data_IF_593636272284
#
_entry.id   IF_593636272284
#
_cell.length_a   1.000
_cell.length_b   1.000
_cell.length_c   1.000
_cell.angle_alpha   90.00
_cell.angle_beta   90.00
_cell.angle_gamma   90.00
#
_symmetry.space_group_name_H-M   'P 1'
#
loop_
_entity.id
_entity.type
_entity.pdbx_description
1 polymer ?
#
# COMPACT_ATOMS: atom_id res chain seq x y z
N UNK A 1 41.72 26.11 12.16
CA UNK A 1 40.58 25.09 11.71
C UNK A 1 39.57 26.05 11.01
N UNK A 2 39.66 24.58 9.79
CA UNK A 2 39.47 24.70 7.99
C UNK A 2 37.25 24.46 8.63
N UNK A 3 36.42 25.17 8.07
CA UNK A 3 35.26 25.17 7.99
C UNK A 3 34.39 25.70 9.19
N UNK A 4 33.39 26.60 9.02
CA UNK A 4 32.28 26.19 8.53
C UNK A 4 32.05 27.22 7.34
N UNK A 5 31.29 27.25 6.43
CA UNK A 5 30.94 28.25 5.03
C UNK A 5 30.79 29.65 5.97
N UNK A 6 31.23 31.16 5.15
CA UNK A 6 31.33 32.11 5.74
C UNK A 6 30.11 32.92 6.13
N UNK A 7 28.85 32.01 5.32
CA UNK A 7 27.29 32.51 6.26
C UNK A 7 26.97 31.63 7.61
N UNK A 8 27.65 30.81 7.74
CA UNK A 8 27.17 29.48 8.84
C UNK A 8 28.43 30.53 10.16
N UNK A 9 29.80 30.85 9.39
CA UNK A 9 30.56 31.53 10.34
C UNK A 9 30.06 32.95 11.38
N UNK A 10 29.30 33.58 10.55
CA UNK A 10 28.86 34.65 11.02
C UNK A 10 27.68 34.50 12.80
N UNK A 11 26.96 33.42 12.69
CA UNK A 11 26.31 33.12 13.51
C UNK A 11 26.48 31.90 14.57
N UNK A 12 27.67 31.77 14.91
CA UNK A 12 28.24 30.76 15.85
C UNK A 12 29.70 31.30 16.38
N UNK A 13 29.44 31.11 17.74
CA UNK A 13 30.85 31.54 18.30
C UNK A 13 31.92 30.28 18.62
N UNK A 14 32.86 30.34 18.83
CA UNK A 14 34.13 29.19 19.27
C UNK A 14 33.45 28.42 20.13
N UNK A 15 32.98 28.20 21.11
CA UNK A 15 31.67 27.52 22.17
C UNK A 15 30.78 26.60 21.30
N UNK A 16 30.03 27.07 20.52
CA UNK A 16 28.96 26.46 19.70
C UNK A 16 29.69 25.55 18.75
N UNK A 17 30.35 26.03 17.81
CA UNK A 17 31.45 25.72 17.26
C UNK A 17 31.79 24.27 17.76
N UNK A 18 32.59 24.36 18.70
CA UNK A 18 33.16 23.11 19.21
C UNK A 18 32.58 21.94 19.72
N UNK A 19 31.18 22.32 20.17
CA UNK A 19 30.13 21.46 20.17
C UNK A 19 29.56 21.10 19.37
N UNK A 20 29.10 21.88 18.05
CA UNK A 20 28.63 20.71 16.67
C UNK A 20 29.76 19.83 16.28
N UNK A 21 31.29 20.14 16.52
CA UNK A 21 32.60 19.24 16.45
C UNK A 21 32.52 18.53 16.82
N UNK A 22 31.80 18.42 18.11
CA UNK A 22 31.61 17.24 19.07
C UNK A 22 30.99 16.57 18.24
N UNK A 23 29.62 16.12 18.22
CA UNK A 23 28.04 15.87 17.52
C UNK A 23 28.83 15.15 16.18
N UNK A 24 29.82 15.42 15.29
CA UNK A 24 30.60 15.12 13.89
C UNK A 24 29.89 15.90 13.04
N UNK A 25 29.33 17.06 13.27
CA UNK A 25 29.09 18.29 12.14
C UNK A 25 30.22 18.82 11.34
N UNK A 26 30.96 18.27 10.69
CA UNK A 26 32.12 18.73 9.92
C UNK A 26 32.00 20.24 8.81
N UNK A 27 30.73 19.67 7.62
CA UNK A 27 29.87 20.35 6.94
C UNK A 27 29.01 20.90 7.08
N UNK A 28 28.51 22.52 6.76
CA UNK A 28 27.55 22.88 6.05
C UNK A 28 26.18 21.79 5.54
N UNK A 29 26.80 20.66 4.77
CA UNK A 29 25.40 19.69 4.22
C UNK A 29 25.32 19.22 5.91
N UNK A 30 26.05 18.72 6.34
CA UNK A 30 25.81 17.82 7.62
C UNK A 30 25.35 18.91 8.58
N UNK A 31 25.11 20.16 9.01
CA UNK A 31 24.52 20.62 9.08
C UNK A 31 22.86 21.07 8.94
N UNK A 32 22.88 21.02 8.10
CA UNK A 32 21.70 21.39 7.04
C UNK A 32 20.74 20.23 7.22
N UNK A 33 21.24 18.72 7.22
CA UNK A 33 20.53 17.25 6.83
C UNK A 33 20.71 16.69 8.00
N UNK A 34 21.14 17.23 9.29
CA UNK A 34 21.43 16.28 10.69
C UNK A 34 20.18 16.00 11.42
N UNK A 35 19.41 17.24 11.48
CA UNK A 35 18.09 17.62 11.95
C UNK A 35 16.93 17.43 11.37
N UNK A 36 15.84 16.96 11.51
CA UNK A 36 14.62 17.75 10.68
C UNK A 36 13.62 18.81 11.02
N UNK A 37 13.84 19.13 12.23
CA UNK A 37 13.54 20.20 13.22
C UNK A 37 13.38 21.19 13.92
N UNK A 38 13.67 21.70 14.30
CA UNK A 38 13.88 22.66 15.07
C UNK A 38 14.21 22.22 16.71
N UNK A 39 12.65 21.42 16.88
CA UNK A 39 12.84 21.03 17.95
C UNK A 39 13.76 19.73 18.41
N UNK A 40 14.19 19.11 17.67
CA UNK A 40 15.55 18.05 17.94
C UNK A 40 16.49 19.10 18.45
N UNK A 41 16.87 20.38 17.92
CA UNK A 41 18.07 21.18 18.20
C UNK A 41 18.03 21.45 19.82
N UNK A 42 17.02 21.87 19.80
CA UNK A 42 16.60 22.87 21.29
C UNK A 42 16.28 21.08 22.80
N UNK A 43 16.71 20.02 21.80
CA UNK A 43 16.54 18.89 22.75
C UNK A 43 17.71 18.37 22.66
N UNK A 44 18.53 19.04 22.21
CA UNK A 44 19.83 18.22 21.62
C UNK A 44 20.95 19.56 22.45
N UNK A 45 20.46 20.12 22.52
CA UNK A 45 21.90 21.39 22.85
C UNK A 45 20.74 21.82 24.41
N UNK A 46 21.86 21.64 25.56
CA UNK A 46 21.03 22.58 26.93
C UNK A 46 21.06 23.81 27.30
N UNK A 47 22.43 24.58 26.37
CA UNK A 47 22.20 25.48 26.77
C UNK A 47 20.79 27.16 25.93
N UNK A 48 20.20 27.35 26.76
CA UNK A 48 19.53 28.41 25.47
C UNK A 48 20.70 29.14 24.38
N UNK A 49 21.20 29.84 24.76
CA UNK A 49 22.65 30.75 23.78
C UNK A 49 23.29 30.10 22.66
N UNK A 50 23.34 29.09 23.08
CA UNK A 50 24.08 27.90 22.08
C UNK A 50 23.05 27.83 20.74
N UNK A 51 21.28 26.77 21.53
CA UNK A 51 20.37 26.64 21.01
C UNK A 51 20.08 27.83 19.79
N UNK A 52 19.92 28.79 19.82
CA UNK A 52 19.46 30.23 19.61
C UNK A 52 20.73 30.06 18.34
N UNK A 53 22.06 29.99 18.39
CA UNK A 53 23.16 30.44 17.86
C UNK A 53 23.30 29.13 16.78
N UNK A 54 23.18 27.46 16.91
CA UNK A 54 23.05 26.62 16.52
C UNK A 54 21.86 26.58 15.60
N UNK A 55 20.60 26.86 15.66
CA UNK A 55 18.83 26.94 15.16
C UNK A 55 19.01 28.19 13.71
N UNK A 56 19.66 29.58 14.60
CA UNK A 56 20.28 30.33 13.41
C UNK A 56 21.14 29.63 12.26
N UNK A 57 22.02 29.19 12.50
CA UNK A 57 22.87 28.72 11.64
C UNK A 57 22.63 27.38 10.93
N UNK A 58 21.94 26.43 11.72
CA UNK A 58 20.94 25.51 11.21
C UNK A 58 19.69 26.03 9.74
N UNK A 59 19.14 26.67 10.17
CA UNK A 59 18.50 27.83 9.14
C UNK A 59 19.07 28.18 8.01
N UNK A 60 20.50 28.81 8.39
CA UNK A 60 21.03 29.60 6.95
C UNK A 60 21.61 28.13 6.27
N UNK A 61 21.94 27.35 6.85
CA UNK A 61 22.73 26.26 5.81
C UNK A 61 21.36 25.07 5.02
N UNK A 62 20.19 25.22 5.25
CA UNK A 62 19.15 25.01 4.78
C UNK A 62 18.78 25.46 3.77
N UNK A 63 18.91 26.46 3.48
CA UNK A 63 18.68 27.69 2.49
C UNK A 63 19.62 27.36 1.47
N UNK A 64 20.61 27.44 1.73
CA UNK A 64 22.37 27.18 1.36
C UNK A 64 22.39 26.09 0.05
N UNK A 65 21.40 25.01 1.03
CA UNK A 65 21.58 23.70 0.60
C UNK A 65 20.01 23.50 -0.82
N UNK A 66 19.36 23.83 -0.06
CA UNK A 66 17.87 24.37 -1.06
C UNK A 66 17.85 25.03 -2.44
N UNK A 67 19.02 26.16 -2.17
CA UNK A 67 19.53 26.46 -3.43
C UNK A 67 20.71 26.04 -4.50
N UNK A 68 21.42 25.03 -3.43
CA UNK A 68 22.86 24.38 -4.25
C UNK A 68 21.92 23.26 -5.01
N UNK A 69 20.71 22.44 -4.53
CA UNK A 69 20.01 21.29 -5.18
C UNK A 69 19.10 22.00 -6.47
N UNK A 70 18.68 23.28 -6.27
CA UNK A 70 17.74 23.86 -7.44
C UNK A 70 19.27 24.55 -8.39
N UNK A 71 20.50 24.32 -8.27
CA UNK A 71 21.03 24.86 -9.38
C UNK A 71 21.25 23.62 -9.92
N UNK A 72 21.40 22.21 -9.44
CA UNK A 72 22.10 21.17 -10.10
C UNK A 72 21.57 21.12 -11.64
N UNK A 73 22.43 21.67 -12.91
CA UNK A 73 21.90 20.81 -13.97
C UNK A 73 21.33 19.62 -14.07
N UNK A 74 20.10 19.21 -14.78
CA UNK A 74 19.75 18.02 -15.20
C UNK A 74 20.54 17.83 -15.82
N UNK A 75 21.52 16.66 -15.78
CA UNK A 75 22.43 15.92 -16.95
C UNK A 75 21.27 15.23 -18.02
N UNK A 76 21.60 15.49 -19.05
CA UNK A 76 21.01 14.61 -20.19
C UNK A 76 21.32 13.25 -20.02
N UNK A 77 20.35 12.57 -19.77
CA UNK A 77 20.99 10.95 -19.41
C UNK A 77 21.47 10.45 -20.64
N UNK A 78 22.49 10.15 -20.77
CA UNK A 78 22.83 9.77 -21.96
C UNK A 78 22.62 8.30 -22.41
N UNK A 79 21.71 8.10 -23.92
CA UNK A 79 21.45 6.47 -24.02
C UNK A 79 22.46 5.75 -24.29
N UNK A 80 22.64 4.47 -23.06
CA UNK A 80 22.89 3.80 -23.53
C UNK A 80 22.79 2.18 -24.06
N UNK A 81 23.38 1.41 -24.83
CA UNK A 81 23.37 0.62 -25.79
C UNK A 81 22.75 -0.91 -24.69
N UNK A 82 21.99 -1.55 -26.25
CA UNK A 82 21.45 -2.90 -25.78
C UNK A 82 22.35 -3.65 -25.48
N UNK A 83 22.55 -4.61 -24.87
CA UNK A 83 23.20 -5.79 -24.78
C UNK A 83 22.16 -7.09 -24.47
N UNK A 84 22.50 -7.79 -25.52
CA UNK A 84 21.42 -9.20 -25.44
C UNK A 84 20.85 -10.13 -24.24
N UNK A 85 19.75 -10.00 -23.99
CA UNK A 85 18.77 -10.84 -22.88
C UNK A 85 19.38 -12.27 -22.83
N UNK A 86 19.91 -12.53 -22.30
CA UNK A 86 19.75 -14.41 -21.78
C UNK A 86 18.80 -14.44 -20.57
N UNK A 87 17.85 -15.58 -21.19
CA UNK A 87 16.17 -15.98 -20.47
C UNK A 87 17.11 -17.14 -19.38
N UNK A 88 16.79 -17.00 -18.53
CA UNK A 88 16.67 -18.22 -17.05
C UNK A 88 15.04 -18.37 -17.43
N UNK A 89 14.61 -19.70 -17.54
CA UNK A 89 13.98 -20.60 -17.15
C UNK A 89 13.75 -20.37 -15.62
N UNK A 90 12.06 -20.08 -15.01
CA UNK A 90 11.50 -20.16 -13.68
C UNK A 90 11.22 -21.39 -13.20
N UNK A 91 12.09 -22.01 -12.12
CA UNK A 91 11.77 -23.74 -11.70
C UNK A 91 11.72 -23.92 -10.15
N UNK A 92 10.58 -24.27 -10.06
CA UNK A 92 10.67 -24.92 -8.18
C UNK A 92 11.25 -24.33 -7.21
N UNK A 93 10.23 -23.78 -6.77
CA UNK A 93 10.64 -23.75 -4.97
C UNK A 93 10.98 -24.78 -4.54
N UNK A 94 11.67 -24.44 -3.42
CA UNK A 94 12.00 -25.69 -2.09
C UNK A 94 11.77 -24.50 -0.43
N UNK A 95 11.76 -25.34 0.34
CA UNK A 95 11.33 -24.76 1.56
C UNK A 95 12.67 -24.28 2.43
N UNK A 96 12.44 -23.14 3.39
CA UNK A 96 13.27 -22.88 4.29
C UNK A 96 14.82 -23.35 4.77
N UNK A 97 15.18 -22.24 4.60
CA UNK A 97 16.81 -21.88 4.81
C UNK A 97 17.32 -21.18 5.64
N UNK A 98 17.87 -21.19 6.87
CA UNK A 98 18.68 -20.32 7.90
C UNK A 98 19.38 -19.04 7.05
N UNK A 99 19.33 -18.13 6.76
CA UNK A 99 19.88 -16.84 6.52
C UNK A 99 21.29 -17.76 7.15
N UNK A 100 22.65 -17.59 6.06
CA UNK A 100 23.96 -17.38 6.55
C UNK A 100 24.63 -16.19 6.87
N UNK A 101 25.39 -15.39 7.97
CA UNK A 101 25.93 -14.91 7.87
C UNK A 101 26.65 -14.07 6.65
N UNK A 102 26.29 -12.35 6.44
CA UNK A 102 26.62 -12.15 5.06
C UNK A 102 27.95 -11.98 5.22
N UNK A 103 28.94 -12.52 4.95
CA UNK A 103 30.31 -12.24 4.47
C UNK A 103 30.76 -11.23 3.32
N UNK A 104 30.99 -9.99 4.37
CA UNK A 104 30.94 -9.12 3.47
C UNK A 104 32.19 -8.70 2.65
N UNK A 105 32.08 -8.66 1.18
CA UNK A 105 32.87 -8.75 0.14
C UNK A 105 31.83 -7.35 -0.30
N UNK A 106 33.13 -6.66 -1.29
CA UNK A 106 32.96 -5.30 -1.64
C UNK A 106 33.02 -5.34 -2.97
N UNK A 107 31.57 -6.36 -3.42
CA UNK A 107 30.86 -5.90 -5.08
C UNK A 107 30.07 -5.37 -5.31
N UNK A 108 31.15 -4.17 -6.10
CA UNK A 108 29.72 -2.96 -6.89
C UNK A 108 28.29 -3.30 -6.74
N UNK A 109 27.66 -2.42 -5.42
CA UNK A 109 26.36 -2.86 -5.51
C UNK A 109 25.75 -1.61 -7.14
N UNK A 110 25.22 -2.85 -7.76
CA UNK A 110 24.47 -2.01 -9.27
C UNK A 110 22.68 -1.82 -8.46
N UNK A 111 22.89 -0.86 -7.77
CA UNK A 111 21.52 -0.62 -7.55
C UNK A 111 20.19 -0.91 -8.75
N UNK A 112 19.74 -1.54 -8.87
CA UNK A 112 18.81 -1.76 -10.13
C UNK A 112 17.82 -0.83 -9.89
N UNK A 113 18.02 0.64 -10.65
CA UNK A 113 16.85 1.38 -10.51
C UNK A 113 15.77 0.65 -11.64
N UNK A 114 14.92 0.54 -11.07
CA UNK A 114 13.86 0.02 -11.72
C UNK A 114 13.35 0.94 -12.69
N UNK A 115 13.59 0.90 -14.26
CA UNK A 115 13.45 1.49 -15.37
C UNK A 115 11.90 1.49 -15.25
N UNK A 116 11.93 3.51 -15.24
CA UNK A 116 10.89 4.12 -15.11
C UNK A 116 9.96 3.57 -16.23
N UNK A 117 8.38 3.11 -15.82
CA UNK A 117 7.93 2.98 -17.23
C UNK A 117 7.81 4.48 -18.00
N UNK A 118 7.92 3.98 -18.89
CA UNK A 118 7.11 5.54 -19.62
C UNK A 118 5.75 6.09 -19.42
N UNK A 119 6.12 7.03 -19.03
CA UNK A 119 4.82 7.78 -18.51
C UNK A 119 3.70 7.76 -20.29
N UNK A 120 2.89 6.60 -20.42
CA UNK A 120 1.79 6.08 -21.38
C UNK A 120 0.70 7.06 -20.84
N UNK A 121 0.33 7.91 -21.73
CA UNK A 121 -0.46 9.25 -21.58
C UNK A 121 -1.16 8.14 -21.78
N UNK A 122 -2.48 8.54 -20.88
CA UNK A 122 -4.16 7.87 -20.41
C UNK A 122 -4.64 7.73 -21.91
N UNK A 123 -4.98 6.54 -22.71
CA UNK A 123 -5.92 6.92 -23.49
C UNK A 123 -7.56 7.09 -23.19
N UNK A 124 -7.69 8.04 -24.53
CA UNK A 124 -9.38 8.80 -23.92
C UNK A 124 -10.19 7.63 -23.86
N UNK A 125 -9.75 6.13 -23.89
CA UNK A 125 -11.22 5.00 -23.44
C UNK A 125 -10.92 4.42 -22.17
N UNK A 126 -9.66 4.90 -21.52
CA UNK A 126 -9.84 4.36 -19.95
C UNK A 126 -10.44 4.59 -19.08
N UNK A 127 -11.26 3.70 -18.61
CA UNK A 127 -12.62 3.46 -18.09
C UNK A 127 -11.60 4.23 -16.31
N UNK A 128 -10.74 3.91 -16.61
CA UNK A 128 -9.70 4.64 -15.11
C UNK A 128 -9.95 5.83 -14.70
N UNK A 129 -9.62 6.58 -15.75
CA UNK A 129 -9.65 7.89 -16.24
C UNK A 129 -10.63 8.47 -14.88
N UNK A 130 -11.73 8.57 -15.00
CA UNK A 130 -13.11 8.78 -14.69
C UNK A 130 -12.83 8.84 -13.05
N UNK A 131 -12.48 7.67 -12.58
CA UNK A 131 -12.83 7.05 -11.15
C UNK A 131 -11.38 8.06 -10.74
N UNK A 132 -10.23 8.09 -11.19
CA UNK A 132 -8.82 8.32 -11.09
C UNK A 132 -9.31 9.96 -10.46
N UNK A 133 -10.03 10.56 -11.15
CA UNK A 133 -10.40 12.13 -11.49
C UNK A 133 -11.21 12.14 -10.15
N UNK A 134 -12.85 11.46 -9.86
CA UNK A 134 -12.83 11.49 -8.58
C UNK A 134 -12.03 11.70 -7.26
N UNK A 135 -11.60 10.50 -7.35
CA UNK A 135 -10.48 10.17 -6.26
C UNK A 135 -9.62 11.61 -6.12
N UNK A 136 -9.32 11.67 -6.88
CA UNK A 136 -7.97 13.15 -6.92
C UNK A 136 -8.88 14.32 -6.28
N UNK A 137 -10.20 14.66 -6.81
CA UNK A 137 -11.07 15.85 -6.38
C UNK A 137 -11.00 15.78 -5.12
N UNK A 138 -11.53 14.10 -3.90
CA UNK A 138 -11.19 14.36 -2.80
C UNK A 138 -9.92 14.46 -2.06
N UNK A 139 -9.18 14.01 -2.78
CA UNK A 139 -7.96 14.44 -2.48
C UNK A 139 -7.47 16.10 -2.55
N UNK A 140 -7.71 16.63 -3.45
CA UNK A 140 -7.89 18.25 -3.25
C UNK A 140 -8.59 18.83 -2.53
N UNK A 141 -10.06 18.47 -2.46
CA UNK A 141 -10.99 19.32 -1.16
C UNK A 141 -10.53 18.96 0.28
N UNK A 142 -9.71 17.79 0.24
CA UNK A 142 -9.23 17.60 1.87
C UNK A 142 -7.94 18.64 1.89
N UNK A 143 -7.16 19.19 1.20
CA UNK A 143 -6.53 20.04 0.76
C UNK A 143 -5.18 19.83 2.19
N UNK A 144 -4.92 21.06 3.13
CA UNK A 144 -3.68 20.63 3.92
C UNK A 144 -3.65 19.67 5.19
N UNK A 145 -5.33 19.25 5.05
CA UNK A 145 -5.60 18.52 5.59
C UNK A 145 -5.27 16.90 5.40
N UNK A 146 -4.83 16.61 4.32
CA UNK A 146 -4.23 15.19 3.89
C UNK A 146 -3.66 15.04 4.92
N UNK A 147 -2.96 13.44 4.85
CA UNK A 147 -2.35 12.92 6.18
C UNK A 147 -0.83 12.62 5.07
N UNK A 148 -1.54 12.62 3.56
CA UNK A 148 -0.34 12.11 2.68
C UNK A 148 0.43 12.61 1.89
N UNK A 149 -0.73 13.52 1.39
CA UNK A 149 -0.29 14.49 0.07
C UNK A 149 -0.51 16.02 0.94
N UNK A 150 0.52 16.51 1.10
CA UNK A 150 0.65 18.16 1.44
C UNK A 150 0.35 18.84 1.05
N UNK A 151 0.64 19.99 1.62
CA UNK A 151 -0.17 21.59 0.81
C UNK A 151 0.49 21.88 -0.48
N UNK A 152 1.29 21.20 -1.02
CA UNK A 152 2.55 21.25 -2.22
C UNK A 152 1.44 20.69 -3.11
N UNK A 153 0.25 19.57 -2.94
CA UNK A 153 -0.56 19.00 -3.88
C UNK A 153 -1.44 19.78 -4.23
N UNK A 154 -1.81 20.49 -3.78
CA UNK A 154 -3.05 21.55 -3.28
C UNK A 154 -2.25 23.18 -4.76
N UNK A 155 -1.32 23.29 -4.00
CA UNK A 155 -0.93 24.35 -4.89
C UNK A 155 -0.55 23.77 -6.46
N UNK A 156 -0.23 22.91 -6.54
CA UNK A 156 0.28 22.20 -8.30
C UNK A 156 -0.88 20.84 -8.35
N UNK A 157 -1.73 20.77 -8.48
CA UNK A 157 -2.57 20.04 -9.16
C UNK A 157 -2.21 19.64 -9.94
N UNK A 158 -1.64 20.32 -11.54
CA UNK A 158 -1.22 19.51 -12.75
C UNK A 158 0.00 18.73 -12.73
N UNK A 159 1.13 19.29 -11.47
CA UNK A 159 2.25 18.15 -11.54
C UNK A 159 2.48 17.20 -10.83
N UNK A 160 1.50 17.49 -9.89
CA UNK A 160 0.68 16.30 -8.65
C UNK A 160 0.23 15.53 -9.38
N UNK A 161 -0.55 15.23 -10.02
CA UNK A 161 -1.36 14.57 -11.03
C UNK A 161 -0.72 13.40 -11.68
N UNK A 162 0.29 12.94 -12.31
CA UNK A 162 0.95 12.10 -12.50
C UNK A 162 1.76 11.13 -11.57
N UNK A 163 1.94 11.87 -10.24
CA UNK A 163 2.19 11.01 -9.20
C UNK A 163 1.33 10.32 -9.08
N UNK A 164 0.65 10.77 -8.59
CA UNK A 164 -1.24 10.64 -7.80
C UNK A 164 -1.46 8.89 -8.83
N UNK A 165 -1.80 9.16 -9.98
CA UNK A 165 -1.97 8.40 -10.52
C UNK A 165 -1.07 7.21 -11.04
N UNK A 166 0.11 7.38 -11.25
CA UNK A 166 1.30 6.63 -11.29
C UNK A 166 1.38 5.47 -9.31
N UNK A 167 0.84 6.33 -8.45
CA UNK A 167 1.01 5.65 -7.19
C UNK A 167 -0.31 4.60 -7.56
N UNK A 168 -1.49 4.97 -7.93
CA UNK A 168 -2.65 4.09 -7.93
C UNK A 168 -2.56 3.16 -8.91
N UNK A 169 -1.89 3.40 -10.07
CA UNK A 169 -1.86 2.28 -11.25
C UNK A 169 -1.14 0.68 -10.73
N UNK A 170 -0.82 0.62 -9.29
CA UNK A 170 -0.62 -0.59 -9.09
C UNK A 170 -1.39 -1.43 -8.62
N UNK A 171 -2.91 -0.55 -8.30
CA UNK A 171 -4.33 -0.90 -7.74
C UNK A 171 -4.83 -1.24 -8.73
N UNK A 172 -5.01 -2.63 -8.94
CA UNK A 172 -6.59 -3.04 -9.97
C UNK A 172 -7.63 -2.53 -9.93
N UNK A 173 -7.85 -2.59 -11.41
CA UNK A 173 -9.65 -1.16 -11.62
C UNK A 173 -10.70 -2.04 -11.10
N UNK A 174 -11.06 -3.32 -10.17
CA UNK A 174 -11.84 -3.35 -9.96
C UNK A 174 -11.67 -3.14 -8.21
N UNK A 175 -10.93 -3.43 -7.74
CA UNK A 175 -10.47 -2.69 -6.55
C UNK A 175 -10.85 -1.55 -6.59
N UNK A 176 -10.38 -0.12 -7.44
CA UNK A 176 -10.61 1.04 -7.04
C UNK A 176 -11.97 1.37 -7.44
N UNK A 177 -13.03 0.50 -8.06
CA UNK A 177 -14.61 0.46 -8.83
C UNK A 177 -14.93 0.37 -7.36
N UNK A 178 -14.65 -0.89 -6.36
CA UNK A 178 -15.00 -0.79 -4.51
C UNK A 178 -14.60 0.21 -4.28
N UNK A 179 -13.84 0.53 -3.97
CA UNK A 179 -13.35 2.15 -3.41
C UNK A 179 -14.38 3.11 -2.97
N UNK A 180 -14.48 3.68 -4.72
CA UNK A 180 -14.98 4.33 -5.42
C UNK A 180 -16.43 4.51 -4.98
N UNK A 181 -17.06 3.05 -5.03
CA UNK A 181 -18.19 3.28 -4.85
C UNK A 181 -18.55 3.37 -3.18
N UNK A 182 -17.90 2.72 -2.43
CA UNK A 182 -18.00 2.66 -1.22
C UNK A 182 -17.73 4.66 -0.22
N UNK A 183 -17.23 5.29 -1.15
CA UNK A 183 -16.79 6.37 -0.69
C UNK A 183 -17.82 7.18 -1.11
N UNK A 184 -18.43 6.56 -2.55
CA UNK A 184 -19.25 7.63 -3.17
C UNK A 184 -20.90 7.16 -1.78
N UNK A 185 -21.43 6.09 -1.20
CA UNK A 185 -21.65 5.40 -0.64
C UNK A 185 -22.40 6.83 1.07
N UNK A 186 -20.67 7.00 1.20
CA UNK A 186 -20.60 7.49 2.39
C UNK A 186 -20.93 9.50 2.05
N UNK A 187 -20.62 9.51 1.46
CA UNK A 187 -20.48 11.30 0.52
C UNK A 187 -22.44 11.34 0.28
N UNK A 188 -22.96 10.49 -0.10
CA UNK A 188 -24.54 10.51 -0.15
C UNK A 188 -24.82 10.34 1.16
N UNK A 189 -24.72 9.70 2.08
CA UNK A 189 -24.99 9.63 3.09
C UNK A 189 -24.89 11.25 3.94
N UNK A 190 -23.84 11.47 4.12
CA UNK A 190 -23.09 12.50 4.80
C UNK A 190 -24.26 13.59 4.00
N UNK A 191 -24.24 13.71 2.71
CA UNK A 191 -25.08 14.79 2.29
C UNK A 191 -26.81 15.06 2.49
N UNK A 192 -27.19 13.63 2.96
CA UNK A 192 -28.37 13.90 3.55
C UNK A 192 -28.44 13.68 4.92
N UNK A 193 -27.24 13.88 5.85
CA UNK A 193 -27.78 13.15 7.34
C UNK A 193 -26.96 13.99 8.09
N UNK A 194 -25.91 15.16 7.95
CA UNK A 194 -25.12 15.57 7.91
C UNK A 194 -25.10 17.43 7.51
N UNK A 195 -24.64 18.21 8.59
CA UNK A 195 -24.68 19.90 8.54
C UNK A 195 -24.03 20.26 6.63
N UNK A 196 -24.39 20.75 5.81
CA UNK A 196 -23.70 21.51 4.58
C UNK A 196 -22.27 21.82 5.05
N UNK A 197 -22.11 22.59 6.23
CA UNK A 197 -20.99 23.05 6.44
C UNK A 197 -19.97 22.31 7.18
N UNK A 198 -20.25 20.65 7.10
CA UNK A 198 -19.40 19.59 7.90
C UNK A 198 -18.52 19.04 6.36
N UNK A 199 -17.30 19.22 6.71
CA UNK A 199 -16.26 18.27 5.78
C UNK A 199 -16.65 16.90 5.28
N UNK A 200 -17.19 16.35 4.32
CA UNK A 200 -17.38 14.99 4.30
C UNK A 200 -15.99 14.12 4.11
N UNK A 201 -14.71 14.88 4.23
CA UNK A 201 -13.39 14.22 4.09
C UNK A 201 -12.97 14.79 5.27
N UNK A 202 -13.36 14.59 6.58
CA UNK A 202 -12.84 15.07 8.00
C UNK A 202 -14.09 15.14 9.00
N UNK A 203 -14.97 14.15 8.82
CA UNK A 203 -16.04 14.00 10.07
C UNK A 203 -16.05 13.39 11.05
N UNK A 204 -17.25 13.61 12.07
CA UNK A 204 -16.86 13.22 13.72
C UNK A 204 -16.92 11.90 13.57
N UNK A 205 -16.17 10.97 14.71
CA UNK A 205 -16.17 9.30 15.06
C UNK A 205 -17.75 9.39 14.43
N UNK A 206 -18.64 9.87 15.43
CA UNK A 206 -20.00 9.58 15.73
C UNK A 206 -20.69 9.70 14.86
N UNK A 207 -20.45 10.64 13.54
CA UNK A 207 -21.03 10.95 12.04
C UNK A 207 -20.43 9.44 11.51
N UNK A 208 -19.83 8.94 11.34
CA UNK A 208 -19.51 8.51 10.64
C UNK A 208 -19.68 6.31 11.50
N UNK A 209 -19.38 6.34 12.66
CA UNK A 209 -19.98 4.97 13.10
C UNK A 209 -21.38 5.33 12.62
N UNK A 210 -22.08 6.22 13.14
CA UNK A 210 -23.97 5.96 12.91
C UNK A 210 -23.59 5.61 11.41
N UNK A 211 -23.07 6.10 10.19
CA UNK A 211 -23.14 5.60 8.91
C UNK A 211 -22.70 4.31 8.94
N UNK A 212 -21.75 3.67 9.66
CA UNK A 212 -21.76 2.17 9.60
C UNK A 212 -22.75 1.76 10.22
N UNK A 213 -22.83 2.01 11.29
CA UNK A 213 -24.53 1.55 11.95
C UNK A 213 -25.70 1.57 11.04
N UNK A 214 -25.85 2.52 9.95
CA UNK A 214 -27.02 2.60 8.90
C UNK A 214 -26.37 1.26 7.88
N UNK A 215 -25.17 1.18 7.39
CA UNK A 215 -25.09 0.55 6.56
C UNK A 215 -25.26 -1.13 7.16
N UNK A 216 -25.32 -1.73 8.39
CA UNK A 216 -24.58 -2.87 8.81
C UNK A 216 -26.19 -3.20 8.48
N UNK A 217 -27.29 -2.44 8.52
CA UNK A 217 -28.90 -3.10 8.56
C UNK A 217 -29.27 -3.43 6.91
N UNK A 218 -28.16 -3.12 6.24
CA UNK A 218 -28.09 -3.95 4.80
C UNK A 218 -27.11 -5.13 4.74
N UNK A 219 -26.85 -5.77 5.97
CA UNK A 219 -25.77 -7.26 6.33
C UNK A 219 -24.96 -6.61 7.27
N UNK A 220 -24.37 -8.00 7.97
CA UNK A 220 -23.28 -7.51 8.87
C UNK A 220 -22.02 -7.87 8.43
N UNK A 221 -21.95 -8.07 7.14
CA UNK A 221 -20.74 -7.79 6.41
C UNK A 221 -20.71 -6.82 5.59
N UNK A 222 -21.84 -5.84 5.39
CA UNK A 222 -21.80 -4.71 4.74
C UNK A 222 -21.26 -3.71 5.31
N UNK A 223 -20.99 -3.47 6.60
CA UNK A 223 -20.18 -2.58 7.40
C UNK A 223 -18.73 -2.67 7.53
N UNK A 224 -18.29 -4.19 7.91
CA UNK A 224 -16.82 -4.31 7.64
C UNK A 224 -16.28 -4.09 6.20
N UNK A 225 -17.37 -4.31 5.20
CA UNK A 225 -16.40 -4.24 4.10
C UNK A 225 -16.43 -2.30 3.32
N UNK A 226 -17.33 -1.83 3.99
CA UNK A 226 -17.16 -0.32 3.93
C UNK A 226 -16.12 0.43 4.94
N UNK A 227 -16.02 -0.28 5.68
CA UNK A 227 -15.00 0.25 6.90
C UNK A 227 -13.83 -0.03 6.41
N UNK A 228 -13.35 -1.19 5.73
CA UNK A 228 -12.48 -1.81 4.76
C UNK A 228 -11.72 -0.96 3.59
N UNK A 229 -12.95 -0.31 3.27
CA UNK A 229 -12.50 0.03 1.81
C UNK A 229 -12.57 2.04 2.43
N UNK A 230 -12.82 2.51 3.50
CA UNK A 230 -12.69 3.32 4.01
C UNK A 230 -11.38 3.72 4.52
N UNK A 231 -10.81 2.86 5.02
CA UNK A 231 -9.31 2.82 5.70
C UNK A 231 -8.85 2.29 4.92
N UNK A 232 -8.60 1.69 3.83
CA UNK A 232 -7.85 2.27 2.68
C UNK A 232 -8.12 3.17 1.55
N UNK A 233 -9.20 4.48 2.19
CA UNK A 233 -8.98 5.80 1.82
C UNK A 233 -8.16 6.53 2.80
N UNK A 234 -7.87 6.17 3.80
CA UNK A 234 -7.02 6.95 4.92
C UNK A 234 -5.65 6.53 4.42
N UNK A 235 -5.65 4.84 4.28
CA UNK A 235 -4.19 4.71 4.16
C UNK A 235 -3.32 4.80 3.05
N UNK A 236 -4.16 5.06 1.79
CA UNK A 236 -3.13 4.74 0.18
C UNK A 236 -3.65 6.41 -0.11
N UNK A 237 -4.65 6.88 0.52
CA UNK A 237 -5.08 8.49 0.01
C UNK A 237 -4.55 9.65 1.00
N UNK A 238 -4.81 9.19 2.29
CA UNK A 238 -4.45 10.28 3.38
C UNK A 238 -5.32 11.20 3.32
N UNK A 239 -6.82 10.13 3.23
CA UNK A 239 -7.91 11.51 3.88
C UNK A 239 -8.19 11.10 5.37
N UNK A 240 -8.49 11.90 6.17
CA UNK A 240 -8.43 12.49 7.39
C UNK A 240 -9.47 11.68 7.96
N UNK A 241 -10.14 10.69 7.86
CA UNK A 241 -10.99 9.63 8.36
C UNK A 241 -10.80 9.00 9.54
N UNK A 242 -11.75 9.54 10.63
CA UNK A 242 -11.62 8.96 12.33
C UNK A 242 -12.13 7.41 11.92
N UNK A 243 -11.27 6.72 11.30
CA UNK A 243 -11.10 5.38 11.03
C UNK A 243 -10.60 4.55 12.12
N UNK A 244 -9.64 4.95 13.03
CA UNK A 244 -8.80 4.90 13.80
C UNK A 244 -9.54 4.82 15.45
N UNK A 245 -10.31 5.47 15.69
CA UNK A 245 -11.37 6.25 16.76
C UNK A 245 -12.07 4.78 17.43
N UNK A 246 -12.05 4.64 18.19
CA UNK A 246 -12.83 3.23 19.04
C UNK A 246 -14.34 3.04 18.87
N UNK A 247 -15.11 4.38 18.45
CA UNK A 247 -16.22 4.27 17.91
C UNK A 247 -16.25 3.79 16.41
N UNK A 248 -15.62 3.77 15.85
CA UNK A 248 -15.09 3.63 14.19
C UNK A 248 -14.32 2.39 14.17
N UNK A 249 -13.73 1.63 15.11
CA UNK A 249 -12.64 0.72 14.92
C UNK A 249 -13.01 -0.68 15.43
N UNK A 250 -14.32 -0.80 15.96
CA UNK A 250 -14.86 -2.17 16.10
C UNK A 250 -15.20 -2.50 14.93
N UNK A 251 -15.94 -1.85 13.62
CA UNK A 251 -16.49 -2.46 12.72
C UNK A 251 -15.22 -3.43 11.43
N UNK A 252 -13.74 -3.35 12.44
CA UNK A 252 -12.88 -3.89 11.16
C UNK A 252 -13.10 -5.48 11.96
N UNK A 253 -13.34 -5.76 13.38
CA UNK A 253 -13.61 -7.06 13.26
C UNK A 253 -15.01 -7.65 13.41
N UNK A 254 -14.80 -9.15 12.82
CA UNK A 254 -16.66 -9.69 12.65
C UNK A 254 -16.65 -9.47 14.31
N UNK A 255 -18.18 -9.88 14.58
CA UNK A 255 -19.25 -9.47 15.55
C UNK A 255 -18.40 -11.07 16.02
N UNK A 256 -18.56 -11.22 17.05
CA UNK A 256 -18.35 -12.33 17.98
C UNK A 256 -19.16 -12.97 17.92
N UNK A 257 -19.40 -15.01 17.68
CA UNK A 257 -20.47 -15.33 17.19
C UNK A 257 -21.48 -15.70 15.69
N UNK A 258 -20.65 -14.96 15.24
CA UNK A 258 -21.15 -15.37 13.25
C UNK A 258 -20.01 -16.29 12.84
N UNK A 259 -20.92 -17.34 13.27
CA UNK A 259 -20.68 -18.47 11.95
C UNK A 259 -21.09 -18.15 10.89
N UNK A 260 -19.85 -18.25 9.74
CA UNK A 260 -20.50 -18.18 8.34
C UNK A 260 -20.99 -19.36 8.31
N UNK A 261 -22.73 -19.18 7.87
CA UNK A 261 -23.30 -20.70 7.31
C UNK A 261 -22.32 -21.06 6.26
N UNK A 262 -21.55 -22.13 6.38
CA UNK A 262 -21.15 -23.14 5.26
C UNK A 262 -22.40 -23.00 4.11
N UNK A 263 -22.00 -22.24 2.97
CA UNK A 263 -22.76 -22.57 1.68
C UNK A 263 -23.17 -23.87 2.06
N UNK A 264 -24.15 -24.64 1.72
CA UNK A 264 -24.68 -25.90 1.60
C UNK A 264 -23.68 -26.33 0.38
N UNK A 265 -22.91 -27.94 0.61
CA UNK A 265 -22.28 -28.23 -0.54
C UNK A 265 -22.76 -28.17 -1.83
N UNK A 266 -22.08 -27.88 -2.40
CA UNK A 266 -23.05 -28.50 -4.11
C UNK A 266 -23.36 -29.73 -4.23
N UNK A 267 -24.81 -29.87 -4.74
CA UNK A 267 -25.27 -31.74 -4.81
C UNK A 267 -23.97 -32.05 -6.00
N UNK A 268 -23.86 -33.26 -6.11
CA UNK A 268 -22.90 -34.12 -7.04
C UNK A 268 -23.93 -34.06 -8.61
N UNK A 269 -25.26 -33.77 -8.69
CA UNK A 269 -25.68 -33.90 -9.87
C UNK A 269 -25.72 -32.06 -10.43
N UNK A 270 -25.47 -31.01 -9.64
CA UNK A 270 -25.40 -29.73 -9.98
C UNK A 270 -23.99 -29.68 -10.84
N UNK A 271 -22.91 -30.52 -9.92
CA UNK A 271 -21.16 -30.50 -10.50
C UNK A 271 -20.81 -31.42 -11.50
N UNK A 272 -22.19 -32.50 -11.87
CA UNK A 272 -22.13 -33.17 -13.17
C UNK A 272 -22.73 -32.41 -14.21
N UNK A 273 -23.80 -31.35 -13.87
CA UNK A 273 -24.01 -30.96 -15.30
C UNK A 273 -23.49 -29.61 -15.23
N UNK A 274 -22.45 -29.08 -14.48
CA UNK A 274 -21.62 -28.35 -14.70
C UNK A 274 -20.36 -28.73 -15.81
N UNK A 275 -20.24 -30.03 -14.79
CA UNK A 275 -19.03 -30.81 -15.70
C UNK A 275 -19.20 -31.00 -17.36
N UNK A 276 -20.39 -31.91 -17.45
CA UNK A 276 -21.08 -31.65 -18.77
C UNK A 276 -21.28 -30.53 -19.64
N UNK A 277 -21.32 -29.04 -18.82
CA UNK A 277 -21.70 -28.18 -20.05
C UNK A 277 -19.96 -27.83 -20.04
N UNK A 278 -18.84 -27.86 -19.18
CA UNK A 278 -17.94 -27.56 -19.70
C UNK A 278 -17.18 -27.22 -20.73
N UNK A 279 -17.40 -28.79 -21.89
CA UNK A 279 -16.77 -28.41 -23.23
C UNK A 279 -17.33 -26.82 -24.03
N UNK A 280 -18.93 -26.58 -23.48
CA UNK A 280 -19.25 -25.30 -23.84
C UNK A 280 -19.11 -23.64 -23.74
N UNK A 281 -18.66 -24.15 -22.31
CA UNK A 281 -17.75 -22.65 -21.74
C UNK A 281 -16.94 -21.97 -22.41
N UNK A 282 -16.68 -20.72 -22.08
CA UNK A 282 -15.59 -20.16 -22.87
C UNK A 282 -15.13 -19.05 -21.81
N UNK A 283 -13.68 -18.31 -21.33
CA UNK A 283 -13.39 -17.25 -20.67
C UNK A 283 -13.51 -17.82 -19.20
N UNK A 284 -13.36 -17.23 -18.46
CA UNK A 284 -13.13 -17.41 -16.56
C UNK A 284 -14.00 -18.72 -16.29
N UNK A 285 -15.49 -19.17 -16.87
CA UNK A 285 -15.98 -20.23 -16.62
C UNK A 285 -15.32 -21.88 -16.99
N UNK A 286 -14.72 -21.59 -17.94
CA UNK A 286 -14.25 -22.89 -18.39
C UNK A 286 -12.76 -23.30 -17.44
N UNK A 287 -11.72 -22.07 -17.01
CA UNK A 287 -11.18 -21.64 -16.26
C UNK A 287 -11.11 -22.47 -14.44
N UNK A 288 -12.32 -21.76 -14.70
CA UNK A 288 -12.87 -22.05 -12.92
C UNK A 288 -13.38 -23.88 -13.39
N UNK A 289 -13.81 -24.37 -14.63
CA UNK A 289 -14.13 -26.07 -14.18
C UNK A 289 -12.75 -26.81 -14.50
N UNK A 290 -12.50 -26.19 -15.14
CA UNK A 290 -10.78 -27.20 -15.35
C UNK A 290 -9.90 -26.82 -14.05
N UNK A 291 -9.97 -25.54 -13.77
CA UNK A 291 -9.37 -26.33 -12.16
C UNK A 291 -9.97 -27.28 -11.10
N UNK A 292 -11.39 -26.96 -11.01
CA UNK A 292 -12.05 -28.49 -10.45
C UNK A 292 -11.95 -29.89 -10.53
N UNK A 293 -11.54 -29.63 -12.47
CA UNK A 293 -11.26 -31.23 -12.70
C UNK A 293 -9.70 -31.53 -12.27
N UNK A 294 -8.65 -30.61 -12.07
CA UNK A 294 -8.05 -30.93 -12.22
C UNK A 294 -7.46 -30.98 -10.03
N UNK A 295 -8.03 -30.20 -9.38
CA UNK A 295 -8.46 -31.15 -7.85
C UNK A 295 -8.93 -32.35 -7.55
N UNK A 296 -10.24 -32.69 -8.86
CA UNK A 296 -10.26 -33.78 -8.41
C UNK A 296 -9.51 -34.98 -8.87
N UNK A 297 -8.59 -35.13 -10.01
CA UNK A 297 -7.26 -35.35 -10.34
C UNK A 297 -6.45 -35.76 -9.35
N UNK A 298 -6.00 -34.71 -8.51
CA UNK A 298 -5.02 -34.78 -7.75
C UNK A 298 -5.64 -34.87 -6.52
N UNK A 299 -6.70 -35.00 -6.11
CA UNK A 299 -7.23 -35.69 -4.89
C UNK A 299 -7.66 -37.29 -4.89
N UNK A 300 -8.14 -37.84 -6.63
CA UNK A 300 -7.89 -38.98 -6.77
C UNK A 300 -6.95 -39.96 -6.44
N UNK A 301 -5.80 -39.08 -7.05
CA UNK A 301 -4.41 -39.48 -7.58
C UNK A 301 -4.16 -39.63 -5.86
N UNK A 302 -4.14 -38.75 -4.93
CA UNK A 302 -3.53 -38.88 -3.59
C UNK A 302 -4.35 -40.09 -2.94
N UNK A 303 -5.47 -40.23 -3.45
CA UNK A 303 -6.80 -41.69 -2.85
C UNK A 303 -6.01 -43.04 -2.88
N UNK A 304 -5.70 -43.16 -4.47
CA UNK A 304 -4.88 -44.18 -5.27
C UNK A 304 -3.60 -44.32 -4.60
N UNK A 305 -3.01 -43.06 -4.38
CA UNK A 305 -1.55 -43.22 -3.89
C UNK A 305 -1.53 -43.97 -2.20
N UNK A 306 -2.33 -43.54 -1.27
CA UNK A 306 -2.73 -44.19 -0.20
C UNK A 306 -3.08 -45.49 -0.14
N UNK A 307 -4.11 -45.57 -0.82
CA UNK A 307 -5.06 -47.14 -0.80
C UNK A 307 -3.55 -47.87 -2.01
N UNK A 308 -2.86 -47.56 -2.51
CA UNK A 308 -1.48 -48.96 -2.76
C UNK A 308 -0.26 -48.14 -1.47
N UNK A 309 -0.45 -47.30 -0.66
CA UNK A 309 0.89 -47.31 0.11
C UNK A 309 -0.11 -48.00 1.46
N UNK A 310 -0.84 -48.51 1.38
CA UNK A 310 -1.98 -49.66 2.86
C UNK A 310 -1.62 -50.87 2.14
N UNK A 311 -1.38 -51.45 1.52
CA UNK A 311 -1.50 -52.55 0.42
C UNK A 311 -0.34 -53.75 0.64
N UNK A 312 0.53 -53.69 1.78
CA UNK A 312 1.38 -54.91 1.89
C UNK A 312 1.59 -54.97 3.58
N UNK A 313 0.02 -55.29 3.98
CA UNK A 313 0.16 -56.68 4.69
C UNK A 313 -0.76 -57.60 4.97
N UNK A 314 -1.12 -58.62 4.49
CA UNK A 314 -1.76 -59.99 4.60
C UNK A 314 -3.37 -59.96 5.62
N UNK A 315 -3.88 -60.75 4.67
CA UNK A 315 -5.32 -61.68 4.81
C UNK A 315 -6.40 -61.18 5.33
N UNK A 316 -7.62 -61.51 4.56
CA UNK A 316 -8.28 -62.45 4.72
C UNK A 316 -9.54 -61.40 5.43
N UNK A 317 -10.83 -62.10 4.35
CA UNK A 317 -12.07 -62.14 4.79
C UNK A 317 -13.25 -61.11 4.81
N UNK A 318 -14.37 -60.71 4.10
CA UNK A 318 -15.23 -59.88 4.11
C UNK A 318 -16.08 -59.56 2.98
N UNK A 319 -17.01 -60.70 2.45
CA UNK A 319 -17.88 -60.50 1.52
C UNK A 319 -18.65 -59.39 2.04
N UNK A 320 -19.17 -58.24 1.14
CA UNK A 320 -20.45 -57.47 1.13
C UNK A 320 -20.39 -57.37 -0.37
N UNK A 321 -21.98 -58.34 -0.80
CA UNK A 321 -22.45 -58.26 -1.52
C UNK A 321 -23.52 -57.10 -1.03
N UNK A 322 -23.81 -55.72 -2.42
CA UNK A 322 -24.90 -55.14 -2.13
C UNK A 322 -25.96 -55.32 -3.74
N UNK A 323 -26.97 -55.66 -3.03
CA UNK A 323 -27.82 -55.88 -4.44
C UNK A 323 -28.62 -54.88 -4.92
N UNK A 324 -28.77 -54.72 -5.98
CA UNK A 324 -29.50 -53.07 -7.05
C UNK A 324 -30.99 -53.71 -6.28
N UNK A 325 -31.83 -52.52 -5.99
CA UNK A 325 -33.15 -52.39 -6.22
C UNK A 325 -33.34 -51.29 -6.36
#
# INVERSE_FOLDING_TARGET
MPWIGRVVDSHLTDASASELLGIGVETPADLAFLWSSEVEIFDAFVDPAIQSQVTAAWRAARVEAEITIAQIPEQPIAKKHRVNQIQCAIGARPKKRAVPPVSLLPGPFQVRFLQQPSSRQPDPGDERTPILDMMFEVVLASGCHNVLFGEELVRMPFESRPLFDRKLQVVPLEALKGHRRAFKRWVTYHAEHCPAEMPYWQPPALTLSQFLLHVSRGGPTAAKGIYSALKWWREALGIPLPIMDGLVAHWAVAEPGHCASPKPPMSVQVLLAVLSAAPKLRGTMASAVAWLRCIRGVSLINHTMLVHSSGMSTNHVGTLIFKTR
#
